data_IF_139230254440
#
_entry.id   IF_139230254440
#
_cell.length_a   1.000
_cell.length_b   1.000
_cell.length_c   1.000
_cell.angle_alpha   90.00
_cell.angle_beta   90.00
_cell.angle_gamma   90.00
#
_symmetry.space_group_name_H-M   'P 1'
#
loop_
_entity.id
_entity.type
_entity.pdbx_description
1 polymer ?
#
# COMPACT_ATOMS: atom_id res chain seq x y z
N UNK A 1 4.98 -10.76 31.41
CA UNK A 1 5.58 -11.29 30.53
C UNK A 1 6.41 -12.49 31.36
N UNK A 2 7.65 -12.55 32.25
CA UNK A 2 7.78 -13.37 32.68
C UNK A 2 9.17 -14.41 32.27
N UNK A 3 9.44 -14.10 31.40
CA UNK A 3 10.89 -14.21 30.14
C UNK A 3 12.40 -13.72 31.09
N UNK A 4 13.41 -14.43 30.21
CA UNK A 4 14.13 -13.76 30.69
C UNK A 4 14.64 -12.88 29.60
N UNK A 5 15.95 -11.99 30.15
CA UNK A 5 16.71 -11.24 29.42
C UNK A 5 17.87 -11.80 28.93
N UNK A 6 17.84 -12.61 27.73
CA UNK A 6 19.06 -13.63 26.86
C UNK A 6 19.91 -12.58 25.65
N UNK A 7 19.88 -11.31 25.31
CA UNK A 7 20.34 -10.35 25.02
C UNK A 7 20.12 -9.32 25.30
N UNK A 8 20.92 -8.30 25.02
CA UNK A 8 21.02 -6.65 25.11
C UNK A 8 22.11 -6.46 24.30
N UNK A 9 21.46 -5.42 23.16
CA UNK A 9 22.48 -4.34 22.93
C UNK A 9 21.93 -2.96 22.05
N UNK A 10 22.57 -1.89 22.10
CA UNK A 10 22.44 -0.87 21.50
C UNK A 10 23.20 -0.46 20.49
N UNK A 11 22.42 -0.39 19.62
CA UNK A 11 22.73 0.56 17.98
C UNK A 11 23.21 1.73 17.81
N UNK A 12 23.58 1.93 16.56
CA UNK A 12 22.83 3.54 16.62
C UNK A 12 21.56 3.28 15.44
N UNK A 13 21.54 4.59 14.81
CA UNK A 13 20.29 4.48 13.82
C UNK A 13 21.39 4.42 12.41
N UNK A 14 21.05 3.00 12.23
CA UNK A 14 22.00 2.29 10.82
C UNK A 14 21.38 1.28 10.33
N UNK A 15 21.23 1.03 9.10
CA UNK A 15 20.21 0.16 9.01
C UNK A 15 20.42 -1.22 9.14
N UNK A 16 21.96 -1.58 8.44
CA UNK A 16 22.75 -2.50 8.16
C UNK A 16 23.03 -3.26 9.75
N UNK A 17 23.54 -2.30 10.38
CA UNK A 17 24.12 -3.14 12.35
C UNK A 17 22.69 -3.59 12.93
N UNK A 18 21.43 -2.87 12.54
CA UNK A 18 20.12 -3.26 12.74
C UNK A 18 19.44 -4.38 12.07
N UNK A 19 19.95 -4.95 10.82
CA UNK A 19 19.61 -6.10 10.17
C UNK A 19 20.50 -7.20 10.86
N UNK A 20 21.71 -6.79 10.40
CA UNK A 20 22.68 -7.45 11.12
C UNK A 20 22.56 -8.08 13.07
N UNK A 21 22.35 -7.53 13.43
CA UNK A 21 21.95 -7.60 15.21
C UNK A 21 20.54 -8.47 15.05
N UNK A 22 19.44 -8.01 14.27
CA UNK A 22 18.30 -8.93 14.26
C UNK A 22 18.24 -10.67 13.80
N UNK A 23 19.32 -10.24 12.70
CA UNK A 23 19.34 -11.56 12.16
C UNK A 23 19.95 -12.71 13.14
N UNK A 24 21.49 -12.02 13.71
CA UNK A 24 22.16 -12.87 14.48
C UNK A 24 21.38 -13.15 16.27
N UNK A 25 19.89 -12.52 16.29
CA UNK A 25 19.49 -12.64 17.59
C UNK A 25 17.92 -13.45 17.54
N UNK A 26 17.73 -14.00 16.00
CA UNK A 26 16.96 -14.91 15.17
C UNK A 26 17.39 -16.52 15.16
N UNK A 27 18.78 -16.23 14.08
CA UNK A 27 19.26 -17.54 13.62
C UNK A 27 20.29 -18.16 14.73
N UNK A 28 20.84 -17.24 14.98
CA UNK A 28 22.37 -17.95 15.97
C UNK A 28 21.87 -18.01 17.48
N UNK A 29 21.06 -17.35 18.20
CA UNK A 29 20.33 -17.36 19.51
C UNK A 29 19.34 -17.85 19.41
N UNK A 30 17.66 -18.23 18.56
CA UNK A 30 16.73 -18.28 18.46
C UNK A 30 15.78 -17.96 19.36
N UNK A 31 16.19 -16.69 19.68
CA UNK A 31 15.46 -15.91 20.51
C UNK A 31 13.87 -15.64 20.02
N UNK A 32 13.30 -16.01 21.59
CA UNK A 32 11.56 -16.05 21.12
C UNK A 32 10.92 -14.87 20.75
N UNK A 33 11.29 -13.95 21.43
CA UNK A 33 10.65 -12.65 21.27
C UNK A 33 11.78 -11.47 21.32
N UNK A 34 11.97 -10.66 20.07
CA UNK A 34 13.03 -8.94 20.32
C UNK A 34 12.03 -8.16 20.50
N UNK A 35 12.56 -6.71 20.87
CA UNK A 35 11.77 -5.82 21.23
C UNK A 35 12.68 -4.61 20.69
N UNK A 36 12.53 -4.00 19.59
CA UNK A 36 13.28 -2.89 19.51
C UNK A 36 12.33 -1.85 19.98
N UNK A 37 13.42 -0.23 20.64
CA UNK A 37 13.06 0.82 21.08
C UNK A 37 13.73 1.29 20.54
N UNK A 38 13.26 2.60 19.57
CA UNK A 38 13.96 3.50 18.93
C UNK A 38 13.91 3.13 17.44
N UNK A 39 14.37 4.15 16.60
CA UNK A 39 14.47 4.74 14.94
C UNK A 39 12.74 4.11 14.95
N UNK A 40 11.79 4.34 15.23
CA UNK A 40 10.70 4.25 14.52
C UNK A 40 9.75 5.62 14.23
N UNK A 41 10.24 6.86 14.47
CA UNK A 41 9.30 8.15 14.41
C UNK A 41 9.78 8.51 12.73
N UNK A 42 9.42 10.14 12.77
CA UNK A 42 9.67 10.82 10.79
C UNK A 42 10.85 11.65 11.27
N UNK A 43 11.87 11.31 11.71
CA UNK A 43 13.57 11.65 11.77
C UNK A 43 13.61 11.23 10.11
N UNK A 44 14.79 11.63 10.03
CA UNK A 44 15.43 11.02 8.63
C UNK A 44 16.12 9.89 9.23
N UNK A 45 16.63 9.63 10.16
CA UNK A 45 17.46 8.54 10.77
C UNK A 45 16.65 7.42 11.05
N UNK A 46 15.29 7.76 11.62
CA UNK A 46 14.64 6.58 11.97
C UNK A 46 14.28 5.68 10.83
N UNK A 47 14.93 4.12 10.81
CA UNK A 47 15.22 3.43 10.09
C UNK A 47 15.08 2.10 10.31
N UNK A 48 14.56 1.87 11.26
CA UNK A 48 14.35 0.23 12.52
C UNK A 48 13.45 -0.23 11.91
N UNK A 49 11.83 0.45 11.55
CA UNK A 49 11.00 -0.26 10.72
C UNK A 49 11.38 -0.79 8.83
N UNK A 50 12.05 0.01 8.63
CA UNK A 50 12.66 -0.78 7.28
C UNK A 50 13.94 -1.81 7.14
N UNK A 51 15.11 -1.25 8.48
CA UNK A 51 15.52 -2.81 8.84
C UNK A 51 14.88 -3.65 9.33
N UNK A 52 13.47 -3.81 9.74
CA UNK A 52 12.57 -5.16 10.03
C UNK A 52 12.10 -5.78 9.56
N UNK A 53 11.39 -4.78 8.47
CA UNK A 53 10.66 -5.20 7.26
C UNK A 53 11.63 -6.23 6.52
N UNK A 54 13.16 -5.96 6.15
CA UNK A 54 14.21 -6.88 5.33
C UNK A 54 14.49 -7.90 6.22
N UNK A 55 14.16 -8.45 7.12
CA UNK A 55 14.38 -9.60 8.22
C UNK A 55 13.65 -10.49 7.93
N UNK A 56 12.15 -9.77 8.26
CA UNK A 56 11.03 -10.69 8.71
C UNK A 56 10.71 -11.85 7.30
N UNK A 57 10.03 -13.25 7.54
CA UNK A 57 9.53 -13.91 6.59
C UNK A 57 8.15 -13.58 6.26
N UNK A 58 7.37 -12.91 7.15
CA UNK A 58 6.03 -12.78 7.79
C UNK A 58 6.03 -11.68 8.35
N UNK A 59 5.26 -10.52 8.05
CA UNK A 59 4.39 -9.80 9.15
C UNK A 59 3.26 -9.78 9.72
N UNK A 60 3.61 -9.27 11.27
CA UNK A 60 2.25 -9.64 12.12
C UNK A 60 1.76 -8.33 12.03
N UNK A 61 0.87 -7.42 10.86
CA UNK A 61 0.46 -6.26 10.84
C UNK A 61 -0.88 -6.09 12.13
N UNK A 62 -1.37 -7.49 12.58
CA UNK A 62 -2.56 -7.05 13.97
C UNK A 62 -1.64 -6.25 15.25
N UNK A 63 -0.42 -6.54 15.38
CA UNK A 63 0.26 -5.99 16.65
C UNK A 63 0.59 -4.57 16.30
N UNK A 64 1.34 -4.22 14.97
CA UNK A 64 1.06 -3.05 14.68
C UNK A 64 -0.04 -2.08 14.96
N UNK A 65 -1.13 -2.47 14.46
CA UNK A 65 -2.48 -1.72 14.73
C UNK A 65 -2.62 -1.73 15.95
N UNK A 66 -2.83 -2.60 16.54
CA UNK A 66 -2.62 -2.66 18.17
C UNK A 66 -2.27 -1.76 18.66
N UNK A 67 -1.09 -1.22 18.37
CA UNK A 67 -0.14 -0.28 19.19
C UNK A 67 -0.23 0.86 19.21
N UNK A 68 -0.78 1.20 17.66
CA UNK A 68 -1.00 2.34 17.15
C UNK A 68 -2.35 2.74 17.40
N UNK A 69 -3.61 1.63 17.70
CA UNK A 69 -4.87 2.12 18.26
C UNK A 69 -4.80 2.54 19.73
N UNK A 70 -3.52 1.61 20.51
CA UNK A 70 -3.77 1.76 21.98
C UNK A 70 -2.90 3.62 22.11
N UNK A 71 -1.95 3.95 20.63
CA UNK A 71 -1.18 4.73 21.05
C UNK A 71 -1.92 6.50 20.83
N UNK A 72 -3.12 6.40 19.66
CA UNK A 72 -3.84 7.16 19.24
C UNK A 72 -5.31 7.24 20.23
N UNK A 73 -6.02 6.32 21.19
CA UNK A 73 -6.50 6.70 22.42
C UNK A 73 -5.81 7.07 23.45
N UNK A 74 -4.33 7.56 23.57
CA UNK A 74 -3.54 8.08 24.49
C UNK A 74 -2.83 9.59 23.71
N UNK A 75 -2.81 10.18 22.47
CA UNK A 75 -2.58 10.65 22.17
C UNK A 75 -2.82 11.01 20.40
N UNK A 76 -2.97 11.93 19.85
CA UNK A 76 -2.93 12.11 18.19
C UNK A 76 -1.69 11.87 18.05
N UNK A 77 -0.75 12.30 18.29
CA UNK A 77 0.93 11.99 17.82
C UNK A 77 1.42 10.58 17.54
N UNK A 78 0.02 9.93 18.52
CA UNK A 78 0.53 8.26 18.18
C UNK A 78 0.87 7.48 16.49
N UNK A 79 -0.02 8.42 15.39
CA UNK A 79 0.35 8.48 14.06
C UNK A 79 1.45 8.64 13.54
N UNK A 80 2.64 9.42 14.39
CA UNK A 80 4.05 9.41 13.39
C UNK A 80 4.78 8.66 14.62
N UNK A 81 4.35 7.22 14.96
CA UNK A 81 5.29 6.06 14.90
C UNK A 81 5.09 5.25 13.55
N UNK A 82 6.40 4.48 13.41
CA UNK A 82 5.55 3.70 12.17
C UNK A 82 6.19 1.97 12.43
N UNK A 83 5.31 1.60 13.53
CA UNK A 83 6.01 0.19 14.28
C UNK A 83 5.62 -0.95 13.28
N UNK A 84 6.72 -1.77 13.03
CA UNK A 84 6.49 -2.88 12.19
C UNK A 84 6.52 -4.15 13.23
N UNK A 85 5.67 -4.97 12.87
CA UNK A 85 5.87 -6.40 14.07
C UNK A 85 5.94 -7.26 13.03
N UNK A 86 6.83 -8.67 13.16
CA UNK A 86 6.94 -9.41 12.00
C UNK A 86 7.76 -10.67 13.01
N UNK A 87 7.95 -11.82 11.75
CA UNK A 87 8.17 -13.08 12.23
C UNK A 87 9.35 -13.48 11.38
N UNK A 88 10.72 -14.09 12.22
CA UNK A 88 11.82 -14.76 11.34
C UNK A 88 12.12 -16.04 11.89
N UNK A 89 11.65 -17.36 11.00
CA UNK A 89 11.63 -18.35 12.32
C UNK A 89 10.79 -18.53 13.42
N UNK A 90 11.38 -18.94 14.72
CA UNK A 90 10.74 -18.96 15.93
C UNK A 90 10.97 -17.57 16.31
N UNK A 91 10.77 -16.56 15.91
CA UNK A 91 11.43 -15.60 16.72
C UNK A 91 10.59 -14.22 16.40
N UNK A 92 9.16 -13.74 17.41
CA UNK A 92 8.91 -12.56 17.11
C UNK A 92 9.41 -11.19 17.04
N UNK A 93 9.44 -10.29 16.04
CA UNK A 93 9.92 -9.09 16.57
C UNK A 93 9.27 -8.06 16.23
N UNK A 94 9.33 -6.96 17.55
CA UNK A 94 8.15 -5.89 17.52
C UNK A 94 9.07 -4.70 17.58
N UNK A 95 8.75 -3.35 16.83
CA UNK A 95 9.21 -2.45 17.12
C UNK A 95 8.39 -1.25 17.87
N UNK A 96 8.90 -0.67 19.10
CA UNK A 96 8.23 0.08 20.25
C UNK A 96 8.97 1.33 19.54
N UNK A 97 8.13 2.57 20.48
CA UNK A 97 8.64 3.51 20.01
C UNK A 97 9.90 4.06 21.72
N UNK A 98 11.17 4.55 20.84
CA UNK A 98 12.09 5.22 21.73
C UNK A 98 12.26 5.71 22.90
N UNK A 99 10.65 6.17 23.38
CA UNK A 99 10.63 6.97 24.59
C UNK A 99 9.91 5.96 25.56
N UNK A 100 10.98 6.06 26.68
CA UNK A 100 10.32 5.28 27.77
C UNK A 100 9.11 5.24 28.02
N UNK A 101 7.90 6.22 27.79
CA UNK A 101 6.85 6.12 28.13
C UNK A 101 5.66 5.50 27.07
N UNK A 102 6.23 5.59 25.74
CA UNK A 102 5.96 5.04 24.57
C UNK A 102 6.52 3.53 23.95
N UNK A 103 7.44 3.11 24.62
CA UNK A 103 7.86 1.47 24.70
C UNK A 103 6.70 0.93 25.58
N UNK A 104 6.45 1.22 27.35
CA UNK A 104 6.14 1.21 28.21
C UNK A 104 4.46 0.76 27.92
N UNK A 105 3.86 2.26 27.46
CA UNK A 105 3.05 1.71 26.95
C UNK A 105 2.01 0.70 25.44
N UNK A 106 2.64 0.93 24.95
CA UNK A 106 3.22 -0.17 23.63
C UNK A 106 3.13 -1.54 23.98
N UNK A 107 3.96 -2.03 24.57
CA UNK A 107 4.16 -3.17 25.17
C UNK A 107 3.31 -3.84 26.39
N UNK A 108 2.22 -3.10 26.98
CA UNK A 108 1.29 -3.00 27.84
C UNK A 108 -0.03 -3.23 26.68
N UNK A 109 0.07 -2.87 25.36
CA UNK A 109 -1.40 -2.94 24.27
C UNK A 109 -1.08 -4.82 23.79
N UNK A 110 -0.16 -4.99 23.41
CA UNK A 110 0.39 -6.38 23.10
C UNK A 110 0.15 -7.32 23.60
N UNK A 111 1.20 -7.12 25.81
CA UNK A 111 1.08 -7.84 26.36
C UNK A 111 0.13 -9.02 26.60
N UNK A 112 -1.10 -9.00 26.06
CA UNK A 112 -2.15 -9.83 26.11
C UNK A 112 -1.81 -10.91 25.49
N UNK A 113 -2.08 -10.84 23.95
CA UNK A 113 -1.12 -11.67 23.32
C UNK A 113 0.18 -13.01 23.05
N UNK A 114 1.48 -11.91 23.85
CA UNK A 114 2.97 -12.26 23.67
C UNK A 114 2.83 -13.94 24.23
N UNK A 115 2.53 -14.16 25.22
CA UNK A 115 2.69 -15.37 25.73
C UNK A 115 2.04 -16.36 24.52
N UNK A 116 0.66 -16.68 24.10
CA UNK A 116 0.39 -17.39 22.87
C UNK A 116 1.18 -17.58 21.46
N UNK A 117 1.61 -16.23 21.67
CA UNK A 117 1.93 -15.73 20.23
C UNK A 117 3.74 -16.66 20.25
N UNK A 118 4.13 -16.12 21.13
CA UNK A 118 5.64 -17.09 21.38
C UNK A 118 5.14 -18.74 21.50
N UNK A 119 4.33 -19.20 21.96
CA UNK A 119 4.04 -20.71 22.11
C UNK A 119 3.85 -21.16 21.01
N UNK A 120 3.25 -20.57 19.58
CA UNK A 120 3.03 -20.40 18.69
C UNK A 120 3.84 -20.91 17.80
N UNK A 121 5.17 -20.08 17.60
CA UNK A 121 6.34 -19.97 16.96
C UNK A 121 7.35 -20.77 17.21
N UNK A 122 7.09 -21.56 18.60
CA UNK A 122 7.82 -22.54 19.05
C UNK A 122 7.71 -24.18 18.85
N UNK A 123 6.56 -24.25 18.35
CA UNK A 123 5.64 -25.35 17.65
C UNK A 123 5.74 -25.26 16.28
N UNK A 124 6.49 -24.14 15.46
CA UNK A 124 6.29 -24.47 13.92
C UNK A 124 7.42 -25.25 13.61
N UNK A 125 8.41 -25.19 14.18
CA UNK A 125 9.50 -25.88 13.68
C UNK A 125 9.90 -27.57 14.01
N UNK A 126 9.21 -28.12 14.77
CA UNK A 126 9.32 -28.77 15.04
C UNK A 126 8.93 -29.87 14.12
N UNK A 127 7.87 -29.67 12.90
CA UNK A 127 7.81 -30.51 12.07
C UNK A 127 8.28 -29.97 11.06
N UNK A 128 9.45 -29.25 11.10
CA UNK A 128 10.21 -29.01 9.80
C UNK A 128 11.22 -29.85 10.21
N UNK A 129 11.94 -29.64 11.45
CA UNK A 129 13.01 -30.65 11.92
C UNK A 129 12.75 -31.89 11.62
N UNK A 130 11.52 -32.55 12.63
CA UNK A 130 10.80 -33.68 12.22
C UNK A 130 11.05 -34.37 11.14
N UNK A 131 10.77 -33.78 10.11
CA UNK A 131 10.29 -34.36 8.73
C UNK A 131 11.89 -33.97 7.57
N UNK A 132 12.92 -33.22 8.22
CA UNK A 132 13.97 -33.69 7.41
C UNK A 132 14.97 -34.28 8.15
N UNK A 133 15.30 -34.40 9.67
CA UNK A 133 15.40 -36.06 9.88
C UNK A 133 14.48 -37.36 9.62
N UNK A 134 13.86 -37.16 9.52
CA UNK A 134 12.52 -38.44 9.08
C UNK A 134 13.38 -38.59 7.32
N UNK A 135 13.89 -37.57 6.95
CA UNK A 135 14.05 -37.38 5.26
C UNK A 135 15.43 -38.25 4.69
N UNK A 136 16.77 -37.72 5.76
CA UNK A 136 17.93 -37.90 5.97
C UNK A 136 17.83 -39.68 6.38
N UNK A 137 17.45 -40.00 7.43
CA UNK A 137 17.35 -41.35 7.73
C UNK A 137 17.11 -42.49 6.83
N UNK A 138 16.01 -42.10 5.55
CA UNK A 138 15.53 -42.84 4.46
C UNK A 138 16.79 -43.51 3.59
N UNK A 139 17.08 -44.60 3.05
CA UNK A 139 17.87 -45.23 1.99
C UNK A 139 17.71 -44.91 1.00
N UNK A 140 18.92 -44.74 0.14
CA UNK A 140 18.88 -43.98 -1.10
C UNK A 140 18.40 -44.78 -2.16
N UNK A 141 17.36 -44.66 -2.88
CA UNK A 141 16.47 -45.10 -3.85
C UNK A 141 17.25 -45.83 -5.17
N UNK A 142 17.00 -47.09 -5.01
CA UNK A 142 18.12 -47.45 -6.46
C UNK A 142 18.22 -47.29 -7.48
N UNK A 143 19.36 -47.07 -8.44
CA UNK A 143 19.13 -46.47 -9.57
C UNK A 143 18.40 -46.75 -10.45
N UNK A 144 17.60 -46.16 -11.80
CA UNK A 144 16.77 -46.48 -12.44
C UNK A 144 16.76 -47.40 -13.48
N UNK A 145 16.04 -48.39 -13.32
CA UNK A 145 15.87 -49.92 -14.41
C UNK A 145 15.96 -49.52 -15.84
N UNK A 146 16.35 -50.42 -16.84
CA UNK A 146 16.81 -49.68 -17.68
C UNK A 146 15.58 -50.14 -18.77
N UNK A 147 14.88 -49.81 -19.63
CA UNK A 147 13.60 -49.89 -20.36
C UNK A 147 13.39 -51.32 -21.58
N UNK A 148 12.63 -52.57 -20.85
CA UNK A 148 12.31 -53.62 -21.42
C UNK A 148 12.55 -53.50 -23.17
N UNK A 149 12.71 -54.90 -24.11
CA UNK A 149 12.80 -54.54 -25.16
C UNK A 149 11.51 -55.52 -25.62
N UNK A 150 11.06 -54.47 -26.82
CA UNK A 150 9.51 -54.88 -27.20
C UNK A 150 9.85 -56.08 -28.58
N UNK A 151 8.85 -56.83 -28.31
CA UNK A 151 9.34 -58.66 -29.26
C UNK A 151 8.02 -58.28 -30.23
N UNK A 152 8.38 -58.63 -31.39
CA UNK A 152 7.40 -59.61 -32.67
C UNK A 152 7.15 -59.02 -33.93
N UNK A 153 7.43 -59.54 -35.00
CA UNK A 153 8.65 -60.20 -35.81
C UNK A 153 8.49 -59.94 -37.11
N UNK A 154 9.76 -60.05 -37.77
CA UNK A 154 9.84 -61.27 -39.03
C UNK A 154 11.72 -60.85 -39.47
N UNK A 155 12.03 -62.19 -39.83
CA UNK A 155 13.34 -62.68 -40.18
C UNK A 155 14.54 -62.28 -40.50
N UNK A 156 15.09 -62.98 -40.64
CA UNK A 156 17.04 -63.26 -41.30
C UNK A 156 17.35 -61.93 -42.33
N UNK A 157 18.20 -61.76 -42.00
CA UNK A 157 19.80 -62.56 -42.23
C UNK A 157 20.99 -61.49 -41.60
N UNK A 158 21.83 -62.84 -41.29
CA UNK A 158 23.72 -62.22 -41.25
C UNK A 158 23.88 -60.78 -40.39
N UNK A 159 25.42 -61.01 -40.24
CA UNK A 159 26.20 -61.63 -39.99
C UNK A 159 27.79 -60.89 -40.06
N UNK A 160 28.07 -61.43 -38.68
CA UNK A 160 29.52 -60.78 -38.02
C UNK A 160 29.61 -59.33 -37.38
N UNK A 161 30.26 -58.54 -36.56
CA UNK A 161 31.11 -59.18 -35.67
C UNK A 161 32.58 -57.59 -35.63
N UNK A 162 33.15 -58.07 -34.29
CA UNK A 162 34.52 -57.45 -34.10
C UNK A 162 34.72 -56.56 -33.59
N UNK A 163 34.67 -56.09 -31.99
CA UNK A 163 35.64 -55.49 -31.57
C UNK A 163 35.85 -53.77 -31.25
N UNK A 164 36.61 -53.12 -30.22
CA UNK A 164 37.09 -51.95 -30.20
C UNK A 164 38.53 -51.32 -30.03
N UNK A 165 38.44 -50.40 -30.17
CA UNK A 165 40.11 -49.69 -29.85
C UNK A 165 39.17 -48.20 -29.60
N UNK A 166 39.47 -47.38 -28.37
CA UNK A 166 41.16 -47.07 -27.97
C UNK A 166 41.97 -46.28 -28.84
N UNK A 167 42.72 -45.06 -29.15
CA UNK A 167 43.11 -44.19 -27.42
C UNK A 167 43.04 -42.69 -27.74
N UNK A 168 44.64 -42.36 -26.96
CA UNK A 168 44.88 -40.74 -27.46
C UNK A 168 45.11 -40.45 -28.46
N UNK A 169 45.91 -39.16 -28.86
CA UNK A 169 46.27 -37.82 -27.86
C UNK A 169 46.45 -36.35 -28.89
N UNK A 170 46.81 -35.38 -28.76
CA UNK A 170 47.25 -34.15 -27.65
C UNK A 170 47.21 -32.97 -27.51
N UNK A 171 47.78 -31.81 -27.85
CA UNK A 171 47.21 -30.64 -27.84
C UNK A 171 48.14 -29.18 -28.97
N UNK A 172 47.25 -28.38 -28.93
CA UNK A 172 48.20 -27.14 -29.33
C UNK A 172 46.54 -25.91 -29.39
N UNK A 173 46.37 -25.17 -28.03
CA UNK A 173 47.36 -24.05 -28.37
C UNK A 173 47.88 -22.98 -28.69
N UNK A 174 47.40 -21.69 -28.60
CA UNK A 174 47.60 -19.73 -28.25
C UNK A 174 46.80 -19.00 -27.87
N UNK A 175 46.74 -18.58 -27.33
CA UNK A 175 46.16 -17.30 -27.01
C UNK A 175 44.77 -17.02 -27.27
N UNK A 176 43.90 -15.55 -26.82
CA UNK A 176 44.23 -14.38 -25.76
C UNK A 176 42.59 -14.35 -24.92
N UNK A 177 43.01 -13.70 -23.83
CA UNK A 177 41.71 -13.90 -22.99
C UNK A 177 40.91 -12.98 -23.36
N UNK A 178 39.67 -12.79 -23.01
CA UNK A 178 38.87 -11.89 -22.13
C UNK A 178 37.48 -12.17 -21.56
N UNK A 179 37.30 -12.65 -20.02
CA UNK A 179 35.94 -12.41 -19.32
C UNK A 179 34.64 -12.79 -19.81
N UNK A 180 34.07 -13.58 -19.32
CA UNK A 180 33.23 -13.51 -18.23
C UNK A 180 31.51 -12.56 -19.15
N UNK A 181 30.77 -14.00 -18.49
CA UNK A 181 29.36 -13.92 -18.06
C UNK A 181 28.10 -13.03 -18.11
N UNK A 182 27.04 -13.38 -18.80
CA UNK A 182 25.61 -13.65 -17.87
C UNK A 182 25.15 -12.34 -16.63
N UNK A 183 24.53 -11.61 -16.86
CA UNK A 183 23.74 -11.00 -15.73
C UNK A 183 21.81 -11.15 -16.54
N UNK A 184 21.47 -11.23 -15.14
CA UNK A 184 20.07 -11.76 -15.00
C UNK A 184 18.87 -11.14 -14.97
N UNK A 185 17.69 -10.83 -15.78
CA UNK A 185 16.68 -10.23 -15.53
C UNK A 185 16.20 -9.46 -14.44
N UNK A 186 15.93 -8.23 -13.50
CA UNK A 186 15.22 -8.08 -12.63
C UNK A 186 13.72 -8.01 -12.92
N UNK A 187 13.17 -8.53 -12.13
CA UNK A 187 11.29 -8.45 -11.23
C UNK A 187 10.62 -7.21 -11.67
N UNK A 188 9.26 -7.34 -11.75
CA UNK A 188 8.01 -6.75 -11.18
C UNK A 188 6.85 -6.94 -11.69
N UNK A 189 5.75 -7.14 -10.67
CA UNK A 189 4.36 -7.74 -11.15
C UNK A 189 3.69 -6.76 -12.55
N UNK A 190 2.93 -7.77 -12.91
CA UNK A 190 1.89 -7.31 -13.83
C UNK A 190 0.71 -7.08 -13.39
N UNK A 191 0.37 -5.62 -13.12
CA UNK A 191 -0.95 -4.98 -12.86
C UNK A 191 -1.59 -4.94 -14.52
N UNK A 192 -3.19 -5.54 -14.67
CA UNK A 192 -3.60 -5.52 -15.94
C UNK A 192 -4.57 -3.80 -15.95
N UNK A 193 -4.29 -3.16 -16.88
CA UNK A 193 -4.79 -2.30 -17.60
C UNK A 193 -5.03 -2.19 -18.88
N UNK A 194 -6.56 -2.24 -19.27
CA UNK A 194 -6.36 -2.59 -20.54
C UNK A 194 -5.94 -1.25 -21.80
N UNK A 195 -5.74 -1.47 -22.80
CA UNK A 195 -5.12 -0.54 -23.47
C UNK A 195 -6.32 -0.29 -24.19
N UNK A 196 -6.24 1.27 -24.33
CA UNK A 196 -6.67 2.28 -25.26
C UNK A 196 -5.95 2.95 -26.19
N UNK A 197 -5.93 2.90 -27.55
CA UNK A 197 -4.80 4.42 -27.77
C UNK A 197 -4.58 5.70 -27.62
N UNK A 198 -3.73 5.96 -27.64
CA UNK A 198 -3.15 7.35 -27.25
C UNK A 198 -4.32 8.75 -28.62
N UNK A 199 -4.92 9.35 -28.07
CA UNK A 199 -5.12 10.88 -28.85
C UNK A 199 -4.16 12.03 -28.19
N UNK A 200 -3.64 12.25 -29.56
CA UNK A 200 -2.27 13.61 -29.76
C UNK A 200 -3.01 15.24 -29.15
N UNK A 201 -4.22 15.10 -28.69
CA UNK A 201 -4.92 16.36 -28.19
C UNK A 201 -5.80 16.06 -27.36
N UNK A 202 -5.37 16.80 -26.15
CA UNK A 202 -6.18 17.12 -24.93
C UNK A 202 -7.44 18.41 -25.35
N UNK A 203 -8.24 17.59 -25.87
CA UNK A 203 -9.49 18.88 -26.22
C UNK A 203 -10.13 18.96 -25.12
N UNK A 204 -10.29 20.37 -24.11
CA UNK A 204 -11.28 20.73 -23.03
C UNK A 204 -12.67 20.48 -23.25
N UNK A 205 -13.08 19.55 -22.37
CA UNK A 205 -14.01 19.47 -21.60
C UNK A 205 -14.95 21.10 -21.65
N UNK A 206 -15.70 21.46 -22.78
CA UNK A 206 -17.06 22.53 -22.38
C UNK A 206 -18.10 21.97 -21.81
N UNK A 207 -18.00 22.15 -20.67
CA UNK A 207 -19.25 22.07 -19.94
C UNK A 207 -20.19 23.46 -19.92
N UNK A 208 -21.20 23.66 -20.31
CA UNK A 208 -21.93 24.59 -21.08
C UNK A 208 -22.49 25.45 -19.51
N UNK A 209 -22.77 27.06 -19.49
CA UNK A 209 -23.09 27.41 -18.51
C UNK A 209 -24.57 27.29 -18.89
N UNK A 210 -25.85 27.25 -17.72
CA UNK A 210 -26.97 27.20 -17.76
C UNK A 210 -27.50 28.45 -17.94
N UNK A 211 -28.69 29.11 -18.58
CA UNK A 211 -28.50 30.34 -18.53
C UNK A 211 -29.46 30.82 -17.04
N UNK A 212 -28.77 32.18 -16.78
CA UNK A 212 -29.64 33.16 -15.28
C UNK A 212 -30.44 33.61 -16.15
N UNK A 213 -32.09 33.57 -16.25
CA UNK A 213 -33.13 34.24 -16.29
C UNK A 213 -33.47 35.38 -15.02
N UNK A 214 -33.49 36.11 -15.14
CA UNK A 214 -33.86 36.85 -14.01
C UNK A 214 -34.94 37.36 -13.20
N UNK A 215 -35.14 37.97 -12.27
CA UNK A 215 -36.27 38.61 -11.78
C UNK A 215 -35.63 39.20 -10.29
N UNK A 216 -36.00 40.42 -10.21
CA UNK A 216 -35.99 41.30 -8.78
C UNK A 216 -37.33 41.15 -8.15
N UNK A 217 -37.78 41.66 -6.74
CA UNK A 217 -37.25 43.01 -5.65
C UNK A 217 -37.32 42.86 -4.49
N UNK A 218 -36.82 43.86 -3.96
CA UNK A 218 -36.45 44.41 -2.28
C UNK A 218 -37.79 44.68 -2.12
N UNK A 219 -37.81 45.20 -0.32
CA UNK A 219 -36.74 45.44 -0.11
C UNK A 219 -37.27 44.79 1.89
N UNK A 220 -36.79 45.33 3.01
CA UNK A 220 -37.22 45.18 4.49
C UNK A 220 -37.09 43.47 5.35
N UNK A 221 -37.05 43.68 6.44
CA UNK A 221 -36.54 44.43 7.53
C UNK A 221 -35.29 43.77 8.55
N UNK A 222 -35.27 44.53 9.10
CA UNK A 222 -34.13 43.97 10.55
C UNK A 222 -35.13 44.49 11.43
N UNK A 223 -34.68 43.47 12.79
CA UNK A 223 -34.22 44.02 13.87
C UNK A 223 -32.77 43.34 15.09
N UNK A 224 -32.54 44.47 15.99
CA UNK A 224 -31.30 43.95 16.77
C UNK A 224 -31.71 43.93 18.40
N UNK A 225 -31.33 42.83 18.86
CA UNK A 225 -31.19 42.63 20.30
C UNK A 225 -30.05 41.54 20.29
N UNK A 226 -28.64 41.65 20.59
CA UNK A 226 -28.55 41.89 22.01
C UNK A 226 -28.72 40.61 23.21
N UNK A 227 -27.61 40.34 24.11
CA UNK A 227 -28.05 39.40 24.69
C UNK A 227 -27.85 39.84 26.31
N UNK A 228 -28.34 38.74 27.57
CA UNK A 228 -28.46 39.28 28.69
C UNK A 228 -28.11 37.76 29.48
N UNK A 229 -28.71 37.81 30.65
CA UNK A 229 -28.13 36.31 31.16
C UNK A 229 -28.76 35.72 32.34
N UNK A 230 -29.14 34.74 32.71
CA UNK A 230 -28.72 33.87 33.97
C UNK A 230 -30.60 33.55 34.51
N UNK A 231 -30.10 31.98 35.05
CA UNK A 231 -30.89 31.65 35.92
C UNK A 231 -31.93 31.38 36.09
N UNK A 232 -32.29 29.88 35.34
CA UNK A 232 -33.09 29.09 36.53
C UNK A 232 -34.59 28.70 36.25
N UNK A 233 -35.22 27.15 36.81
CA UNK A 233 -36.30 26.41 37.16
C UNK A 233 -37.29 25.93 36.12
N UNK A 234 -37.94 25.33 36.55
CA UNK A 234 -39.10 24.11 35.98
C UNK A 234 -39.17 23.85 34.24
N UNK A 235 -39.92 23.18 33.92
CA UNK A 235 -40.26 21.55 34.61
C UNK A 235 -40.56 20.39 33.59
N UNK A 236 -40.03 19.17 33.18
CA UNK A 236 -40.75 18.05 32.73
C UNK A 236 -40.45 18.26 30.93
N UNK A 237 -40.99 17.50 30.05
CA UNK A 237 -40.52 16.13 30.57
C UNK A 237 -39.56 15.66 29.53
N UNK A 238 -38.81 15.11 29.53
CA UNK A 238 -37.64 14.26 28.43
C UNK A 238 -37.92 12.56 28.41
N UNK A 239 -38.49 12.12 27.16
CA UNK A 239 -38.72 10.64 27.38
C UNK A 239 -37.57 9.25 27.77
N UNK A 240 -38.18 8.51 28.63
CA UNK A 240 -37.14 7.39 29.70
C UNK A 240 -36.93 6.81 28.96
N UNK A 241 -35.37 6.79 28.11
CA UNK A 241 -34.60 5.65 27.71
C UNK A 241 -34.25 5.10 28.88
N UNK A 242 -35.11 3.86 29.24
CA UNK A 242 -34.25 3.37 30.38
C UNK A 242 -32.92 2.32 30.08
N UNK A 243 -32.06 2.61 30.58
CA UNK A 243 -31.11 2.10 30.79
C UNK A 243 -30.95 0.99 31.76
N UNK A 244 -31.37 -0.22 30.82
CA UNK A 244 -31.79 -1.44 31.66
C UNK A 244 -30.52 -2.66 31.43
N UNK A 245 -29.22 -1.69 32.09
CA UNK A 245 -27.74 -2.12 32.01
C UNK A 245 -27.87 -2.77 33.68
N UNK A 246 -28.75 -3.32 33.90
CA UNK A 246 -28.49 -3.37 35.61
C UNK A 246 -29.66 -4.67 35.88
N UNK A 247 -28.45 -5.71 35.20
CA UNK A 247 -29.18 -7.41 36.10
C UNK A 247 -28.32 -8.41 35.83
N UNK A 248 -27.56 -8.98 36.63
CA UNK A 248 -26.45 -9.55 36.43
C UNK A 248 -26.22 -10.81 36.08
N UNK A 249 -27.67 -11.34 35.14
CA UNK A 249 -28.06 -12.48 34.95
C UNK A 249 -28.96 -12.35 33.68
N UNK A 250 -27.96 -13.08 32.66
CA UNK A 250 -28.31 -13.75 31.46
C UNK A 250 -27.36 -13.62 30.62
N UNK A 251 -25.93 -13.03 30.40
CA UNK A 251 -24.57 -13.56 29.85
C UNK A 251 -24.46 -15.04 30.47
N UNK A 252 -25.44 -16.05 30.31
CA UNK A 252 -25.02 -17.39 30.39
C UNK A 252 -25.58 -18.52 29.54
N UNK A 253 -25.79 -17.59 28.63
CA UNK A 253 -26.46 -18.68 27.17
C UNK A 253 -25.11 -18.98 26.82
N UNK A 254 -24.49 -20.22 27.47
CA UNK A 254 -23.18 -20.82 26.80
C UNK A 254 -23.14 -21.15 25.36
N UNK A 255 -22.73 -20.45 24.31
CA UNK A 255 -22.31 -20.70 23.12
C UNK A 255 -21.45 -21.70 22.93
N UNK A 256 -22.12 -22.90 22.60
CA UNK A 256 -21.62 -23.96 22.54
C UNK A 256 -20.96 -24.23 21.24
N UNK A 257 -19.67 -23.97 21.55
CA UNK A 257 -18.48 -24.65 20.84
C UNK A 257 -18.14 -25.45 20.47
N UNK A 258 -18.28 -26.14 19.26
CA UNK A 258 -18.43 -27.58 18.52
C UNK A 258 -17.17 -27.99 18.90
N UNK A 259 -16.03 -27.37 19.18
CA UNK A 259 -14.18 -28.01 19.30
C UNK A 259 -14.74 -27.12 21.05
N UNK A 260 -14.52 -28.42 22.04
CA UNK A 260 -13.79 -28.83 23.43
C UNK A 260 -12.52 -28.14 23.43
N UNK A 261 -12.48 -27.43 24.07
CA UNK A 261 -11.09 -26.72 23.98
C UNK A 261 -10.06 -26.93 25.60
N UNK A 262 -10.92 -28.01 26.09
CA UNK A 262 -10.11 -28.40 27.23
C UNK A 262 -9.34 -29.51 27.34
N UNK A 263 -9.34 -30.53 26.49
CA UNK A 263 -8.85 -31.47 25.66
C UNK A 263 -7.52 -31.06 24.83
N UNK A 264 -6.97 -30.83 24.62
CA UNK A 264 -5.70 -30.58 23.59
C UNK A 264 -5.33 -31.87 22.70
N UNK A 265 -5.57 -32.82 23.10
CA UNK A 265 -5.01 -33.97 22.78
C UNK A 265 -6.66 -34.95 21.68
N UNK A 266 -7.43 -34.37 21.95
CA UNK A 266 -9.06 -34.31 21.16
C UNK A 266 -9.41 -33.21 20.22
N UNK A 267 -8.60 -32.44 20.11
CA UNK A 267 -8.40 -31.37 18.64
C UNK A 267 -9.07 -31.95 17.60
N UNK A 268 -9.70 -31.66 17.08
CA UNK A 268 -10.11 -32.21 15.72
C UNK A 268 -9.02 -31.89 14.50
N UNK A 269 -8.44 -32.98 13.43
CA UNK A 269 -7.10 -32.58 12.70
C UNK A 269 -7.62 -31.81 11.80
N UNK A 270 -8.87 -31.88 11.32
CA UNK A 270 -9.60 -31.18 10.66
C UNK A 270 -10.67 -30.23 11.10
N UNK A 271 -11.19 -29.19 10.31
CA UNK A 271 -12.19 -28.23 10.59
C UNK A 271 -13.48 -29.30 10.91
N UNK A 272 -14.19 -29.14 12.02
CA UNK A 272 -15.41 -29.91 11.98
C UNK A 272 -16.82 -28.79 10.83
N UNK A 273 -16.56 -27.77 10.89
CA UNK A 273 -17.16 -27.19 9.93
C UNK A 273 -16.66 -27.40 9.06
N UNK A 274 -17.73 -27.84 7.75
CA UNK A 274 -17.09 -28.03 6.01
C UNK A 274 -16.82 -26.81 5.60
N UNK A 275 -15.65 -26.74 4.61
CA UNK A 275 -15.05 -25.44 3.96
C UNK A 275 -16.09 -25.26 3.07
N UNK A 276 -16.63 -23.61 3.42
CA UNK A 276 -17.62 -23.05 2.21
C UNK A 276 -16.40 -22.39 0.60
N UNK A 277 -17.30 -22.29 -0.25
CA UNK A 277 -16.51 -21.26 -0.91
C UNK A 277 -16.54 -20.09 -0.56
N UNK A 278 -15.25 -18.93 -1.22
CA UNK A 278 -15.57 -17.62 -1.08
C UNK A 278 -17.08 -17.23 -1.16
N UNK A 279 -16.95 -17.46 -2.60
CA UNK A 279 -18.52 -16.55 -2.63
C UNK A 279 -19.54 -16.97 -1.56
N UNK A 280 -20.31 -17.93 -0.85
CA UNK A 280 -20.77 -18.29 0.21
C UNK A 280 -20.45 -17.64 1.30
N UNK A 281 -19.35 -17.82 1.54
CA UNK A 281 -18.93 -16.93 2.66
C UNK A 281 -18.85 -15.85 2.57
N UNK A 282 -19.08 -14.92 1.66
CA UNK A 282 -19.08 -13.13 1.72
C UNK A 282 -20.91 -13.30 1.67
N UNK A 283 -21.44 -13.74 0.85
CA UNK A 283 -23.14 -13.57 0.50
C UNK A 283 -23.43 -13.47 2.52
N UNK A 284 -23.15 -15.05 2.91
CA UNK A 284 -23.48 -15.03 4.74
C UNK A 284 -22.68 -14.09 5.25
N UNK A 285 -21.81 -13.72 5.03
CA UNK A 285 -21.51 -12.29 5.91
C UNK A 285 -22.43 -11.40 5.36
N UNK A 286 -22.66 -10.81 4.21
CA UNK A 286 -23.42 -9.68 3.89
C UNK A 286 -25.00 -9.81 4.29
N UNK A 287 -25.75 -11.17 4.11
CA UNK A 287 -26.91 -11.06 4.50
C UNK A 287 -26.76 -11.21 6.18
N UNK A 288 -25.92 -11.49 7.04
CA UNK A 288 -25.43 -11.38 8.43
C UNK A 288 -25.19 -9.86 8.91
N UNK A 289 -24.89 -8.98 8.10
CA UNK A 289 -24.66 -8.07 8.30
C UNK A 289 -25.67 -7.00 8.41
N UNK A 290 -25.90 -6.09 9.20
CA UNK A 290 -27.23 -5.14 8.93
C UNK A 290 -26.73 -3.66 8.83
N UNK A 291 -26.79 -3.48 7.42
CA UNK A 291 -27.00 -2.17 6.79
C UNK A 291 -27.12 -0.76 7.65
N UNK A 292 -26.22 -0.15 7.84
CA UNK A 292 -26.15 1.27 9.12
C UNK A 292 -27.27 1.93 8.07
N UNK A 293 -28.14 3.04 8.47
CA UNK A 293 -28.66 3.60 8.18
C UNK A 293 -27.80 5.00 7.91
N UNK A 294 -28.15 6.01 7.32
CA UNK A 294 -27.76 7.11 6.60
C UNK A 294 -28.24 8.43 7.62
N UNK A 295 -27.21 9.01 7.94
CA UNK A 295 -27.52 9.59 8.91
C UNK A 295 -26.98 11.41 8.33
N UNK A 296 -27.63 12.61 8.49
CA UNK A 296 -27.29 13.95 8.42
C UNK A 296 -26.38 14.97 9.56
N UNK A 297 -25.18 14.89 9.55
CA UNK A 297 -24.88 15.63 10.48
C UNK A 297 -23.76 16.62 9.80
N UNK A 298 -23.37 17.44 10.94
CA UNK A 298 -22.56 18.60 10.76
C UNK A 298 -20.93 17.78 10.03
N UNK A 299 -20.11 18.58 9.09
CA UNK A 299 -19.13 18.00 8.53
C UNK A 299 -17.88 18.01 9.64
N UNK A 300 -18.12 19.41 10.57
CA UNK A 300 -17.14 19.00 11.72
C UNK A 300 -17.59 17.27 12.39
N UNK A 301 -18.32 16.91 12.58
CA UNK A 301 -18.68 16.09 13.07
C UNK A 301 -18.77 14.82 12.71
N UNK A 302 -18.06 14.83 11.21
CA UNK A 302 -17.88 13.64 10.75
C UNK A 302 -16.76 12.49 11.05
N UNK A 303 -15.52 13.10 11.93
CA UNK A 303 -14.52 11.96 12.28
C UNK A 303 -15.04 10.76 12.67
N UNK A 304 -14.22 10.25 12.06
CA UNK A 304 -14.60 8.59 12.52
C UNK A 304 -15.87 8.09 11.76
N UNK A 305 -16.62 8.84 11.10
CA UNK A 305 -17.70 8.11 9.96
C UNK A 305 -16.92 7.92 8.57
N UNK A 306 -17.79 7.01 7.67
CA UNK A 306 -17.64 6.98 6.11
C UNK A 306 -18.30 8.06 5.59
N UNK A 307 -18.33 8.31 4.68
CA UNK A 307 -19.30 9.10 3.65
C UNK A 307 -20.60 8.24 3.22
N UNK A 308 -22.25 8.28 3.25
CA UNK A 308 -22.61 7.43 2.45
C UNK A 308 -23.09 7.72 1.38
N UNK A 309 -22.47 8.82 0.53
CA UNK A 309 -22.68 8.54 -0.98
C UNK A 309 -21.33 9.55 -1.38
N UNK A 310 -21.04 9.30 -2.37
CA UNK A 310 -19.97 10.42 -3.00
C UNK A 310 -20.41 11.85 -3.07
N UNK A 311 -19.25 12.82 -2.85
CA UNK A 311 -19.45 14.30 -2.80
C UNK A 311 -18.79 14.83 -3.98
N UNK A 312 -19.15 15.54 -4.78
CA UNK A 312 -18.75 16.49 -5.67
C UNK A 312 -18.78 17.45 -5.22
N UNK A 313 -17.90 18.56 -5.89
CA UNK A 313 -17.37 20.03 -5.85
C UNK A 313 -18.52 20.65 -6.47
N UNK A 314 -19.20 21.67 -6.29
CA UNK A 314 -20.62 22.36 -6.72
C UNK A 314 -19.90 23.33 -8.32
N UNK A 315 -18.35 24.02 -7.94
CA UNK A 315 -18.50 24.74 -8.54
C UNK A 315 -16.65 24.41 -9.30
N UNK A 316 -16.31 24.46 -10.41
CA UNK A 316 -15.19 24.34 -10.99
C UNK A 316 -13.35 24.89 -9.73
N UNK A 317 -13.08 24.09 -9.98
CA UNK A 317 -11.36 25.17 -9.21
C UNK A 317 -10.35 24.44 -9.99
N UNK A 318 -9.71 25.40 -10.70
CA UNK A 318 -10.02 26.68 -10.71
C UNK A 318 -11.19 26.83 -11.53
N UNK A 319 -11.44 28.22 -11.40
CA UNK A 319 -13.16 28.46 -11.84
C UNK A 319 -12.97 29.26 -13.44
N UNK A 320 -11.84 28.86 -14.28
CA UNK A 320 -11.53 28.97 -15.38
C UNK A 320 -10.74 27.54 -16.33
N UNK A 321 -10.86 27.44 -17.08
CA UNK A 321 -9.53 26.48 -18.38
C UNK A 321 -8.46 27.04 -17.83
N UNK A 322 -7.73 26.36 -17.04
CA UNK A 322 -5.99 26.29 -16.78
C UNK A 322 -5.21 25.07 -17.62
N UNK A 323 -3.79 25.56 -17.41
CA UNK A 323 -2.78 24.41 -18.28
C UNK A 323 -2.77 23.29 -16.92
N UNK A 324 -2.89 22.22 -17.91
CA UNK A 324 -2.18 21.45 -16.47
C UNK A 324 -0.83 20.51 -16.42
N UNK A 325 0.05 21.66 -17.74
CA UNK A 325 1.39 21.26 -17.98
C UNK A 325 1.77 22.77 -18.11
N UNK A 326 3.60 23.11 -18.10
CA UNK A 326 4.11 23.84 -19.10
C UNK A 326 4.34 23.69 -20.33
N UNK A 327 4.09 25.12 -21.01
CA UNK A 327 4.41 24.64 -22.76
C UNK A 327 3.55 26.06 -23.45
N UNK A 328 3.02 26.07 -24.55
CA UNK A 328 2.32 26.80 -25.06
C UNK A 328 1.12 26.80 -25.65
N UNK A 329 0.18 27.79 -24.94
CA UNK A 329 -1.26 28.05 -25.28
C UNK A 329 -1.40 28.03 -26.76
N UNK A 330 -2.01 27.31 -27.44
CA UNK A 330 -2.14 26.70 -29.05
C UNK A 330 -3.43 27.15 -29.71
N UNK A 331 -3.50 27.57 -30.98
CA UNK A 331 -4.99 27.10 -31.58
C UNK A 331 -4.83 26.17 -32.21
N UNK A 332 -5.31 24.95 -31.73
CA UNK A 332 -5.53 23.53 -32.74
C UNK A 332 -5.76 23.51 -34.06
N UNK A 333 -6.72 24.43 -34.28
CA UNK A 333 -6.88 24.64 -35.70
C UNK A 333 -5.90 24.97 -36.96
N UNK A 334 -4.72 25.93 -36.38
CA UNK A 334 -3.29 26.05 -36.96
C UNK A 334 -2.48 24.77 -37.33
N UNK A 335 -2.74 23.77 -36.45
CA UNK A 335 -1.96 22.30 -36.70
C UNK A 335 -0.67 22.58 -36.30
N UNK A 336 0.47 21.50 -36.82
CA UNK A 336 2.35 21.81 -36.96
C UNK A 336 2.50 23.14 -37.34
N UNK A 337 4.13 23.38 -37.20
CA UNK A 337 4.58 24.73 -38.15
C UNK A 337 4.81 26.02 -37.49
N UNK A 338 5.53 27.06 -37.62
CA UNK A 338 6.04 28.03 -36.99
C UNK A 338 5.05 29.03 -36.85
N UNK A 339 5.01 29.08 -35.33
CA UNK A 339 4.49 30.64 -34.64
C UNK A 339 5.39 31.65 -33.82
N UNK A 340 4.54 32.49 -33.62
CA UNK A 340 4.57 33.52 -33.02
C UNK A 340 4.39 33.80 -31.55
N UNK A 341 5.40 33.59 -30.29
CA UNK A 341 4.76 34.26 -29.14
C UNK A 341 4.63 35.50 -28.90
N UNK A 342 3.36 35.62 -28.20
CA UNK A 342 2.81 36.66 -28.05
C UNK A 342 3.07 37.62 -26.59
N UNK A 343 3.40 36.38 -25.44
CA UNK A 343 3.98 36.83 -23.87
C UNK A 343 3.86 35.72 -23.48
N UNK A 344 3.74 35.67 -21.98
CA UNK A 344 3.33 34.79 -20.92
C UNK A 344 2.19 35.28 -20.24
N UNK A 345 1.67 33.79 -19.54
CA UNK A 345 0.58 33.77 -18.34
C UNK A 345 1.02 32.50 -17.05
N UNK A 346 0.99 33.20 -15.85
CA UNK A 346 1.18 32.18 -15.19
C UNK A 346 0.57 31.97 -14.09
N UNK A 347 0.12 31.22 -12.91
CA UNK A 347 -0.56 31.04 -12.11
C UNK A 347 -0.55 32.32 -10.89
N UNK A 348 -1.94 32.50 -11.08
CA UNK A 348 -2.66 33.62 -10.59
C UNK A 348 -2.62 35.18 -11.31
N UNK A 349 -2.34 34.97 -12.38
CA UNK A 349 -2.17 36.61 -13.66
C UNK A 349 -3.12 36.12 -14.32
N UNK A 350 -4.25 36.99 -14.70
CA UNK A 350 -4.87 36.78 -15.93
C UNK A 350 -4.72 37.35 -17.40
N UNK A 351 -4.31 36.71 -18.77
CA UNK A 351 -3.69 36.78 -19.49
C UNK A 351 -4.78 37.64 -20.17
N UNK A 352 -3.94 39.09 -20.63
CA UNK A 352 -4.87 40.14 -20.98
C UNK A 352 -4.78 40.21 -22.57
N UNK A 353 -4.17 39.26 -23.45
CA UNK A 353 -3.84 39.03 -24.82
C UNK A 353 -4.62 37.98 -25.66
N UNK A 354 -5.49 37.95 -26.41
CA UNK A 354 -5.99 37.07 -27.06
C UNK A 354 -5.21 36.45 -28.26
N UNK A 355 -4.78 35.07 -28.17
CA UNK A 355 -3.74 34.42 -29.21
C UNK A 355 -4.80 34.50 -30.58
N UNK A 356 -4.31 34.87 -31.69
CA UNK A 356 -4.80 34.88 -32.72
C UNK A 356 -3.93 33.83 -33.65
N UNK A 357 -4.68 33.46 -35.22
CA UNK A 357 -3.75 32.36 -35.52
C UNK A 357 -2.55 32.93 -36.42
N UNK A 358 -1.60 31.57 -35.74
CA UNK A 358 -0.24 31.93 -36.38
C UNK A 358 0.40 32.21 -35.12
N UNK A 359 0.24 33.03 -33.27
CA UNK A 359 0.41 32.81 -32.40
C UNK A 359 0.14 31.86 -31.39
N UNK A 360 1.19 32.30 -30.28
CA UNK A 360 0.92 31.41 -29.11
C UNK A 360 1.25 32.26 -27.91
N UNK A 361 0.65 31.44 -26.91
CA UNK A 361 1.04 32.17 -25.75
C UNK A 361 1.95 31.43 -24.28
N UNK A 362 3.17 31.57 -24.03
CA UNK A 362 3.72 30.56 -22.73
C UNK A 362 2.86 30.50 -21.80
N UNK A 363 2.41 29.11 -21.53
CA UNK A 363 1.79 28.98 -20.06
C UNK A 363 2.13 27.99 -19.32
N UNK A 364 2.03 28.66 -17.39
CA UNK A 364 3.04 27.17 -16.60
C UNK A 364 1.62 26.20 -16.55
N UNK A 365 2.25 25.60 -15.97
CA UNK A 365 0.83 24.88 -14.98
C UNK A 365 0.59 25.66 -14.07
N UNK A 366 -1.00 25.55 -14.15
CA UNK A 366 -1.73 26.29 -13.23
C UNK A 366 -2.14 27.74 -13.64
N UNK A 367 -2.11 27.91 -14.84
CA UNK A 367 -1.94 29.23 -15.61
C UNK A 367 -3.56 29.11 -16.51
N UNK A 368 -3.78 30.55 -16.19
CA UNK A 368 -5.09 30.77 -17.31
C UNK A 368 -4.95 30.15 -18.27
N UNK A 369 -5.57 29.51 -19.47
CA UNK A 369 -5.61 29.47 -20.82
C UNK A 369 -6.00 30.71 -21.86
N UNK A 370 -5.17 31.31 -22.36
CA UNK A 370 -5.69 32.92 -22.83
C UNK A 370 -7.26 32.68 -23.73
N UNK A 371 -7.68 33.76 -23.76
CA UNK A 371 -8.90 33.87 -24.95
C UNK A 371 -8.42 33.43 -26.03
N UNK A 372 -8.83 33.01 -27.27
CA UNK A 372 -8.83 32.14 -28.40
C UNK A 372 -8.07 30.81 -28.77
N UNK A 373 -7.23 30.82 -27.39
CA UNK A 373 -6.67 29.36 -27.58
C UNK A 373 -7.41 27.89 -27.18
N UNK A 374 -7.34 27.13 -27.40
CA UNK A 374 -8.06 25.85 -27.00
C UNK A 374 -7.55 24.17 -26.71
N UNK A 375 -5.86 24.62 -27.26
CA UNK A 375 -4.89 23.11 -27.10
C UNK A 375 -3.42 24.36 -26.02
N UNK A 376 -2.79 23.19 -25.32
CA UNK A 376 -1.74 23.23 -24.87
C UNK A 376 -0.66 22.15 -25.75
N UNK A 377 0.35 23.08 -26.32
CA UNK A 377 1.01 22.04 -26.52
C UNK A 377 2.69 22.03 -25.67
N UNK A 378 3.50 20.75 -25.20
CA UNK A 378 4.20 20.99 -24.05
C UNK A 378 5.85 21.84 -24.40
N UNK A 379 6.18 22.32 -23.37
CA UNK A 379 8.05 23.18 -23.86
C UNK A 379 8.29 21.69 -24.25
N UNK A 380 8.10 20.64 -24.02
CA UNK A 380 9.54 19.38 -24.37
C UNK A 380 8.86 19.24 -25.61
N UNK A 381 7.87 19.49 -26.40
CA UNK A 381 7.33 19.09 -28.09
C UNK A 381 7.89 20.51 -29.03
N UNK A 382 8.62 21.20 -28.33
CA UNK A 382 8.65 22.35 -29.18
C UNK A 382 10.33 22.99 -29.41
N UNK A 383 10.35 23.64 -30.54
CA UNK A 383 11.99 23.71 -31.13
C UNK A 383 11.92 25.10 -31.02
N UNK A 384 12.35 26.26 -30.50
CA UNK A 384 12.84 27.63 -30.63
C UNK A 384 14.23 27.69 -31.74
N UNK A 385 13.13 28.40 -32.60
CA UNK A 385 13.30 28.75 -34.06
C UNK A 385 14.39 30.30 -33.79
N UNK A 386 13.63 31.09 -33.57
CA UNK A 386 14.67 32.57 -33.13
C UNK A 386 13.72 33.47 -31.72
N UNK A 387 15.49 33.50 -31.84
CA UNK A 387 15.10 34.77 -30.35
C UNK A 387 15.42 36.21 -30.63
N UNK A 388 14.66 37.21 -30.47
CA UNK A 388 14.75 38.86 -30.72
C UNK A 388 14.39 39.60 -29.48
N UNK A 389 15.32 41.00 -29.09
CA UNK A 389 15.42 41.42 -28.17
C UNK A 389 13.75 42.29 -28.34
N UNK A 390 13.37 42.74 -29.46
CA UNK A 390 12.06 43.46 -29.88
C UNK A 390 11.18 42.39 -30.40
N UNK A 391 10.62 41.53 -28.85
CA UNK A 391 9.26 41.00 -28.90
C UNK A 391 9.14 39.73 -29.45
N UNK A 392 9.35 39.40 -30.91
CA UNK A 392 9.18 38.61 -31.73
C UNK A 392 10.04 37.43 -31.51
N UNK A 393 9.84 36.62 -30.52
CA UNK A 393 10.25 35.51 -30.07
C UNK A 393 9.63 34.29 -31.67
N UNK A 394 10.50 33.53 -31.99
CA UNK A 394 9.23 32.64 -32.68
C UNK A 394 9.46 31.08 -33.08
N UNK A 395 8.79 30.10 -32.34
CA UNK A 395 8.90 29.11 -31.98
C UNK A 395 8.26 27.65 -33.04
N UNK A 396 8.96 26.76 -33.28
CA UNK A 396 8.01 25.50 -34.08
C UNK A 396 7.32 24.66 -33.25
N UNK A 397 6.36 24.11 -33.19
CA UNK A 397 5.15 23.32 -33.00
C UNK A 397 5.09 22.24 -34.43
#
# INVERSE_FOLDING_TARGET
>A
LGGTISAYKIVPDEIEEIKETLIDWCDEKELNLILTTGGTGFAPRDVTPEATKEVIEREAPGMALAMLMGSLNVTPLGMLSRPVCGIRGKTLIINLPGSKKGSQECFQFILPALPHAIDLLRDAIVKVKEVHDELEDLPSPPPPLSPPPTTSPHKQTEDKGVQCEEEEEEKKDSGVASTEDSSSSHITAAAIAAKIPDSIISRGVQVLPRDTASLSTTPSESPRAQATSRLSTASCPTPKVQSRCSSKENILRASHSAVDITKVARRHRMSPFPLTSMDKAFITVLEMTPVLGTEIINYRDGMGRVLAQDVYAKDNLPPFPASVKDGYAVRAADGPGDRFIIGESQAGEQPTQTVMPGQVMRVTTGAPIPCGADAVVQVEDTELIRESDDVSHKLKI
#
